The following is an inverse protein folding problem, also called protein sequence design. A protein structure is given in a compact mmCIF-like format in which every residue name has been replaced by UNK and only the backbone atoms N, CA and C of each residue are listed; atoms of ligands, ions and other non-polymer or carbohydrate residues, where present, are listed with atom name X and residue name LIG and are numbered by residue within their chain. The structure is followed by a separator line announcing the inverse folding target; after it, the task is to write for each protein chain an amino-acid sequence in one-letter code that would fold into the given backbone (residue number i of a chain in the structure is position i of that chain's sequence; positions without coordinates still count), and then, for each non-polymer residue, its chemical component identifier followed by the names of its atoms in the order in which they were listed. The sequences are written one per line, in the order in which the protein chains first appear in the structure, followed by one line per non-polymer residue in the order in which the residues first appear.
data_IF_984994737346
#
_entry.id   IF_984994737346
#
_cell.length_a   1.000
_cell.length_b   1.000
_cell.length_c   1.000
_cell.angle_alpha   90.00
_cell.angle_beta   90.00
_cell.angle_gamma   90.00
#
_symmetry.space_group_name_H-M   'P 1'
#
loop_
_entity.id
_entity.type
_entity.pdbx_description
1 polymer ?
#
# COMPACT_ATOMS: atom_id res chain seq x y z
N UNK A 1 -7.66 13.02 -13.77
CA UNK A 1 -6.86 11.59 -13.86
C UNK A 1 -7.28 10.98 -12.16
N UNK A 2 -7.36 9.69 -11.87
CA UNK A 2 -7.55 8.99 -10.38
C UNK A 2 -6.07 8.63 -10.09
N UNK A 3 -5.78 9.71 -8.86
CA UNK A 3 -4.17 9.42 -8.32
C UNK A 3 -3.92 8.48 -8.08
N UNK A 4 -5.23 7.60 -7.34
CA UNK A 4 -5.09 6.11 -6.80
C UNK A 4 -4.15 5.29 -8.00
N UNK A 5 -4.89 5.29 -8.91
CA UNK A 5 -4.96 4.53 -10.31
C UNK A 5 -3.49 4.61 -11.06
N UNK A 6 -2.44 5.46 -10.78
CA UNK A 6 -1.33 6.21 -11.14
C UNK A 6 -0.43 5.52 -10.02
N UNK A 7 -0.62 5.97 -8.76
CA UNK A 7 0.06 4.95 -7.82
C UNK A 7 0.27 3.49 -7.52
N UNK A 8 -0.95 2.98 -7.94
CA UNK A 8 -0.96 1.62 -8.07
C UNK A 8 -0.26 0.71 -9.49
N UNK A 9 -0.20 1.64 -10.59
CA UNK A 9 0.14 1.34 -11.69
C UNK A 9 1.65 1.18 -11.36
N UNK A 10 2.30 2.15 -10.72
CA UNK A 10 3.80 2.76 -10.34
C UNK A 10 4.30 1.69 -8.97
N UNK A 11 3.48 1.47 -8.54
CA UNK A 11 3.65 0.17 -7.01
C UNK A 11 3.74 -1.12 -7.26
N UNK A 12 2.76 -0.96 -8.43
CA UNK A 12 2.30 -3.12 -9.30
C UNK A 12 3.94 -2.77 -9.89
N UNK A 13 4.49 -1.73 -10.50
CA UNK A 13 5.75 -2.33 -11.53
C UNK A 13 6.67 -2.33 -10.12
N UNK A 14 6.68 -1.53 -9.49
CA UNK A 14 8.01 -2.04 -8.29
C UNK A 14 7.63 -3.22 -7.88
N UNK A 15 6.53 -3.60 -7.65
CA UNK A 15 6.36 -5.30 -6.93
C UNK A 15 6.92 -6.18 -7.71
N UNK A 16 6.16 -6.17 -9.10
CA UNK A 16 6.48 -7.06 -9.86
C UNK A 16 8.32 -7.15 -10.89
N UNK A 17 8.90 -5.97 -10.82
CA UNK A 17 10.55 -5.89 -10.69
C UNK A 17 10.79 -5.81 -9.55
N UNK A 18 10.88 -6.30 -8.12
CA UNK A 18 11.59 -6.54 -7.46
C UNK A 18 12.27 -5.30 -6.64
N UNK A 19 11.71 -4.18 -7.36
CA UNK A 19 12.74 -2.90 -6.99
C UNK A 19 12.21 -1.94 -5.71
N UNK A 20 12.91 -2.88 -4.85
CA UNK A 20 12.62 -1.63 -3.45
C UNK A 20 13.88 -1.73 -2.87
N UNK A 21 14.82 -1.54 -3.09
CA UNK A 21 16.18 -0.70 -2.71
C UNK A 21 15.83 0.87 -3.12
N UNK A 22 16.47 1.48 -2.58
CA UNK A 22 16.45 2.85 -2.68
C UNK A 22 16.70 3.47 -3.51
N UNK A 23 18.25 2.93 -4.40
CA UNK A 23 18.78 3.43 -5.67
C UNK A 23 17.76 2.77 -7.05
N UNK A 24 17.54 1.82 -6.56
CA UNK A 24 15.95 1.02 -7.66
C UNK A 24 15.20 2.33 -7.96
N UNK A 25 14.42 1.91 -6.20
CA UNK A 25 13.22 3.35 -6.59
C UNK A 25 13.43 4.54 -6.90
N UNK A 26 14.55 5.03 -6.96
CA UNK A 26 15.09 6.07 -7.11
C UNK A 26 14.67 6.21 -8.54
N UNK A 27 15.60 5.65 -9.48
CA UNK A 27 16.07 5.63 -10.55
C UNK A 27 13.95 4.65 -11.32
N UNK A 28 13.53 3.95 -10.87
CA UNK A 28 12.12 3.77 -11.05
C UNK A 28 11.19 5.18 -11.24
N UNK A 29 11.21 6.08 -9.97
CA UNK A 29 10.38 7.01 -9.97
C UNK A 29 11.10 8.17 -10.66
N UNK A 30 12.18 8.18 -10.93
CA UNK A 30 12.60 9.00 -12.07
C UNK A 30 12.08 9.02 -13.61
N UNK A 31 12.12 7.71 -13.77
CA UNK A 31 11.40 7.25 -15.14
C UNK A 31 10.09 7.55 -15.25
N UNK A 32 9.05 8.11 -13.76
CA UNK A 32 7.72 8.19 -13.44
C UNK A 32 7.69 9.76 -13.27
N UNK A 33 8.92 10.19 -13.31
CA UNK A 33 8.68 11.41 -12.23
C UNK A 33 7.66 12.72 -12.62
N UNK A 34 7.40 12.97 -13.88
CA UNK A 34 6.27 13.85 -14.51
C UNK A 34 5.08 13.39 -13.76
N UNK A 35 4.97 11.96 -13.59
CA UNK A 35 3.34 11.52 -13.00
C UNK A 35 3.61 11.57 -11.65
N UNK A 36 4.29 11.36 -10.91
CA UNK A 36 4.95 11.44 -9.69
C UNK A 36 4.39 12.59 -9.23
N UNK A 37 5.25 13.74 -9.68
CA UNK A 37 5.47 14.82 -9.13
C UNK A 37 4.47 15.60 -9.21
N UNK A 38 3.39 15.52 -10.20
CA UNK A 38 2.51 16.12 -10.35
C UNK A 38 0.92 16.39 -9.16
N UNK A 39 1.36 15.05 -8.31
CA UNK A 39 0.20 15.40 -7.86
C UNK A 39 1.12 15.14 -6.05
N UNK A 40 1.12 15.74 -5.03
CA UNK A 40 1.62 15.47 -3.84
C UNK A 40 1.04 14.28 -3.06
N UNK A 41 -0.36 13.86 -3.67
CA UNK A 41 -1.07 12.81 -3.31
C UNK A 41 -0.49 11.68 -3.74
N UNK A 42 -0.20 11.10 -5.27
CA UNK A 42 0.52 10.35 -5.78
C UNK A 42 1.77 9.77 -4.93
N UNK A 43 2.83 11.05 -4.71
CA UNK A 43 3.88 10.93 -4.43
C UNK A 43 3.84 10.50 -3.16
N UNK A 44 2.93 10.81 -1.94
CA UNK A 44 2.81 10.94 -0.85
C UNK A 44 2.56 9.05 -0.69
N UNK A 45 1.76 8.72 -1.76
CA UNK A 45 1.25 7.33 -1.46
C UNK A 45 2.03 6.11 -2.01
N UNK A 46 3.08 6.32 -2.88
CA UNK A 46 4.23 5.94 -3.70
C UNK A 46 5.44 5.54 -2.69
N UNK A 47 5.89 6.88 -2.20
CA UNK A 47 7.11 6.52 -0.95
C UNK A 47 6.40 5.77 -0.22
N UNK A 48 5.13 6.54 0.78
CA UNK A 48 4.78 6.02 1.71
C UNK A 48 4.47 4.13 1.84
N UNK A 49 4.26 3.82 0.92
CA UNK A 49 3.76 2.16 0.53
C UNK A 49 5.39 1.70 0.51
N UNK A 50 6.18 2.15 -0.18
CA UNK A 50 7.22 1.46 -0.27
C UNK A 50 8.41 1.72 1.12
N UNK A 51 8.12 3.03 1.95
CA UNK A 51 9.16 3.08 2.99
C UNK A 51 8.54 2.06 3.86
N UNK A 52 7.31 1.95 4.07
CA UNK A 52 7.07 0.97 5.43
C UNK A 52 6.17 -0.40 4.48
N UNK A 53 6.61 -0.85 3.74
CA UNK A 53 5.85 -2.12 3.41
C UNK A 53 6.02 -3.35 4.51
N UNK A 54 7.33 -3.29 5.06
CA UNK A 54 7.16 -4.12 6.32
C UNK A 54 6.55 -3.82 7.61
N UNK A 55 5.95 -2.65 7.51
CA UNK A 55 4.80 -2.44 8.61
C UNK A 55 3.50 -2.52 8.08
N UNK A 56 3.21 -2.37 7.14
CA UNK A 56 2.20 -2.76 6.24
C UNK A 56 1.42 -3.86 5.81
N UNK A 57 2.74 -4.85 5.48
CA UNK A 57 2.31 -6.59 5.70
C UNK A 57 2.27 -7.25 7.16
N UNK A 58 2.85 -6.48 8.02
CA UNK A 58 2.48 -7.05 9.80
C UNK A 58 1.07 -6.45 10.17
N UNK A 59 0.75 -5.21 9.14
CA UNK A 59 -0.78 -5.15 10.17
C UNK A 59 -1.50 -5.66 8.70
N UNK A 60 -1.32 -5.89 7.87
CA UNK A 60 -2.11 -7.11 6.66
C UNK A 60 -2.17 -8.46 7.42
N UNK A 61 -1.15 -9.07 8.12
CA UNK A 61 -1.14 -10.06 8.28
C UNK A 61 -1.65 -10.56 9.45
N UNK A 62 -2.03 -9.25 9.96
CA UNK A 62 -2.87 -9.73 11.42
C UNK A 62 -4.89 -9.77 10.83
N UNK A 63 -5.21 -9.25 9.96
CA UNK A 63 -6.84 -9.33 9.33
C UNK A 63 -6.80 -10.46 8.00
N UNK A 64 -5.84 -10.89 7.84
CA UNK A 64 -5.59 -11.52 6.77
C UNK A 64 -5.67 -13.24 7.15
N UNK A 65 -6.41 -14.13 6.69
CA UNK A 65 -6.47 -15.80 7.04
C UNK A 65 -5.70 -16.35 6.40
N UNK A 66 -5.06 -15.82 5.03
CA UNK A 66 -3.99 -16.37 3.94
C UNK A 66 -3.00 -15.50 4.60
N UNK A 67 -1.60 -16.49 4.30
CA UNK A 67 -0.10 -15.79 4.18
C UNK A 67 -0.41 -14.79 3.12
N UNK A 68 0.23 -13.65 3.17
CA UNK A 68 0.21 -12.22 2.26
C UNK A 68 0.53 -13.19 0.53
N UNK A 69 1.77 -13.98 0.81
CA UNK A 69 2.70 -14.59 -0.72
C UNK A 69 1.48 -15.49 -1.57
N UNK A 70 0.04 -15.64 -0.69
CA UNK A 70 -0.92 -16.46 -1.37
C UNK A 70 -1.84 -15.27 -2.61
N UNK A 71 -1.73 -14.01 -2.63
CA UNK A 71 -2.40 -13.15 -2.55
C UNK A 71 -1.73 -12.78 -4.26
N UNK A 72 -2.64 -12.39 -5.32
CA UNK A 72 -1.85 -12.11 -6.35
C UNK A 72 -1.17 -10.31 -6.10
N UNK A 73 -0.09 -10.28 -6.81
CA UNK A 73 0.45 -8.69 -6.34
C UNK A 73 -0.30 -7.56 -6.55
N UNK A 74 -0.95 -8.01 -7.79
CA UNK A 74 -2.25 -6.35 -7.39
C UNK A 74 -3.14 -6.22 -6.45
N UNK A 75 -3.73 -7.26 -5.50
CA UNK A 75 -4.09 -7.42 -4.70
C UNK A 75 -4.00 -7.21 -3.37
N UNK A 76 -2.26 -7.59 -3.01
CA UNK A 76 -1.34 -7.30 -2.33
C UNK A 76 -0.95 -5.78 -2.44
N UNK A 77 -0.53 -4.93 -3.38
CA UNK A 77 -0.54 -3.52 -3.31
C UNK A 77 -1.87 -3.11 -3.14
N UNK A 78 -3.11 -3.43 -3.89
CA UNK A 78 -4.01 -2.28 -3.43
C UNK A 78 -4.62 -2.47 -1.91
N UNK A 79 -4.16 -3.34 -0.96
CA UNK A 79 -4.36 -3.59 0.51
C UNK A 79 -3.56 -2.85 1.15
N UNK A 80 -2.28 -2.56 0.05
CA UNK A 80 -1.30 -1.62 1.03
C UNK A 80 -1.35 -0.37 1.10
N UNK A 81 -2.04 -0.03 -0.17
CA UNK A 81 -2.44 1.67 0.04
C UNK A 81 -3.57 2.03 0.58
N UNK A 82 -4.50 1.16 0.76
CA UNK A 82 -5.41 0.97 1.48
C UNK A 82 -4.78 1.36 2.99
N UNK A 83 -4.13 0.37 3.59
CA UNK A 83 -4.08 0.51 4.92
C UNK A 83 -3.01 2.13 5.10
N UNK A 84 -2.20 1.68 3.94
CA UNK A 84 -1.32 3.35 4.29
C UNK A 84 -2.08 4.58 4.15
N UNK A 85 -3.19 4.68 3.36
CA UNK A 85 -4.31 5.66 3.55
C UNK A 85 -4.68 5.62 5.14
N UNK A 86 -5.15 4.73 5.37
CA UNK A 86 -6.28 4.54 6.72
C UNK A 86 -5.42 5.06 8.07
N UNK A 87 -3.66 4.84 7.89
CA UNK A 87 -3.12 4.52 8.97
C UNK A 87 -2.18 5.57 9.35
N UNK A 88 -1.63 6.08 8.03
CA UNK A 88 -0.57 7.14 7.61
C UNK A 88 -0.62 8.65 7.17
N UNK A 89 -2.07 8.42 6.77
CA UNK A 89 -2.59 9.78 5.69
C UNK A 89 -4.09 10.21 6.56
N UNK A 90 -3.75 11.46 7.11
CA UNK A 90 -5.28 12.25 7.97
C UNK A 90 -5.58 12.86 7.03
N UNK A 91 -5.28 13.14 6.07
CA UNK A 91 -6.57 13.81 5.60
C UNK A 91 -7.22 12.89 4.45
N UNK A 92 -7.33 11.86 4.50
CA UNK A 92 -8.15 10.40 3.60
C UNK A 92 -9.42 9.97 4.44
N UNK A 93 -10.84 10.17 4.00
CA UNK A 93 -11.50 9.86 4.81
C UNK A 93 -11.73 8.32 5.29
N UNK A 94 -11.88 7.13 5.85
CA UNK A 94 -11.57 5.51 5.96
C UNK A 94 -12.81 5.06 5.09
N UNK A 95 -13.91 6.05 5.17
CA UNK A 95 -15.05 5.35 3.82
C UNK A 95 -14.30 5.37 2.30
N UNK A 96 -13.64 6.59 2.06
CA UNK A 96 -13.11 6.92 0.83
C UNK A 96 -11.93 6.04 0.25
N UNK A 97 -10.87 5.98 1.40
CA UNK A 97 -9.85 4.99 1.34
C UNK A 97 -10.67 3.02 1.15
N UNK A 98 -11.37 2.84 2.13
CA UNK A 98 -11.89 1.90 1.72
C UNK A 98 -12.37 1.19 0.02
N UNK A 99 -13.78 2.70 -0.39
CA UNK A 99 -14.42 2.33 -1.67
C UNK A 99 -13.84 2.97 -2.55
N UNK A 100 -12.36 3.17 -2.72
CA UNK A 100 -11.75 3.72 -3.26
C UNK A 100 -10.94 2.52 -3.68
N UNK A 101 -10.16 1.87 -2.61
CA UNK A 101 -9.60 0.36 -3.15
C UNK A 101 -10.56 -0.73 -3.89
N UNK A 102 -11.99 -0.33 -3.31
CA UNK A 102 -12.84 -1.70 -3.70
C UNK A 102 -12.56 -1.45 -5.17
N UNK A 103 -12.85 0.30 -5.65
CA UNK A 103 -13.30 0.80 -7.28
C UNK A 103 -11.94 0.01 -7.74
N UNK A 104 -10.62 0.13 -7.21
CA UNK A 104 -9.26 0.07 -7.99
C UNK A 104 -9.63 -1.35 -8.52
N UNK A 105 -9.50 -2.04 -7.06
CA UNK A 105 -9.93 -3.71 -7.71
C UNK A 105 -10.47 -3.75 -8.95
N UNK A 106 -12.01 -3.73 -9.23
CA UNK A 106 -12.96 -3.71 -9.86
C UNK A 106 -12.38 -3.26 -11.16
N UNK A 107 -11.48 -1.86 -10.82
CA UNK A 107 -11.17 -1.44 -12.64
C UNK A 107 -10.03 -2.31 -13.75
N UNK A 108 -8.88 -2.98 -11.97
CA UNK A 108 -7.60 -3.59 -12.58
C UNK A 108 -7.66 -5.23 -12.45
N UNK A 109 -8.97 -5.45 -13.00
CA UNK A 109 -9.19 -7.17 -13.17
C UNK A 109 -9.19 -7.93 -11.39
N UNK A 110 -9.28 -7.24 -10.69
CA UNK A 110 -9.06 -8.01 -9.17
C UNK A 110 -10.87 -8.12 -8.63
N UNK A 111 -11.61 -7.95 -9.66
CA UNK A 111 -13.07 -8.13 -9.09
C UNK A 111 -13.42 -9.01 -7.96
N UNK A 112 -12.96 -10.49 -8.30
CA UNK A 112 -12.45 -11.94 -7.40
C UNK A 112 -12.05 -11.05 -5.95
N UNK A 113 -11.61 -9.99 -5.77
CA UNK A 113 -10.91 -9.79 -4.56
C UNK A 113 -11.57 -8.36 -3.56
N UNK A 114 -12.87 -8.21 -4.38
CA UNK A 114 -13.18 -6.74 -3.50
C UNK A 114 -13.74 -7.22 -1.96
N UNK A 115 -14.48 -8.38 -2.65
CA UNK A 115 -15.06 -8.52 -0.90
C UNK A 115 -14.04 -8.84 -0.05
N UNK A 116 -13.24 -9.29 0.12
CA UNK A 116 -11.63 -9.63 1.06
C UNK A 116 -11.42 -8.06 0.71
N UNK A 117 -10.86 -7.21 -0.34
CA UNK A 117 -10.46 -5.47 0.09
C UNK A 117 -11.51 -4.90 0.76
N UNK A 118 -13.02 -4.99 0.74
CA UNK A 118 -13.06 -4.10 1.84
C UNK A 118 -13.07 -4.70 2.77
N UNK A 119 -13.34 -6.20 3.27
CA UNK A 119 -13.56 -6.70 4.36
C UNK A 119 -12.29 -6.36 5.17
N UNK A 120 -11.01 -6.64 5.18
CA UNK A 120 -10.20 -6.12 5.43
C UNK A 120 -9.73 -4.42 5.53
N UNK A 121 -10.00 -3.70 4.69
CA UNK A 121 -9.68 -2.47 5.28
C UNK A 121 -10.81 -1.51 6.49
N UNK A 122 -11.74 -2.26 6.20
CA UNK A 122 -13.03 -1.84 7.34
C UNK A 122 -12.97 -2.10 9.00
N UNK A 123 -12.11 -3.55 8.66
CA UNK A 123 -11.59 -4.43 10.08
C UNK A 123 -9.95 -3.44 10.48
N UNK A 124 -9.18 -3.16 9.21
CA UNK A 124 -8.04 -2.09 9.48
C UNK A 124 -8.28 -0.82 10.42
N UNK A 125 -9.70 0.02 9.40
CA UNK A 125 -10.19 1.29 10.14
C UNK A 125 -10.18 1.21 11.48
N UNK A 126 -11.20 0.46 12.13
CA UNK A 126 -11.48 0.34 13.30
C UNK A 126 -10.70 -0.26 14.24
N UNK A 127 -9.62 -0.50 13.89
CA UNK A 127 -8.32 -1.53 15.17
C UNK A 127 -7.36 -0.39 15.56
N UNK A 128 -7.26 -0.28 16.36
CA UNK A 128 -5.74 0.01 17.22
C UNK A 128 -4.98 -1.49 17.05
N UNK A 129 -3.48 -0.20 16.04
CA UNK A 129 -2.30 -1.43 15.82
C UNK A 129 -1.59 -1.24 16.90
N UNK A 130 -0.87 -2.21 17.77
CA UNK A 130 0.37 -2.44 18.52
C UNK A 130 1.58 -3.39 17.85
N UNK A 131 1.51 -2.00 17.35
CA UNK A 131 3.61 -2.55 16.84
C UNK A 131 4.08 -3.03 18.10
N UNK A 132 5.29 -4.16 17.22
CA UNK A 132 6.41 -4.27 18.36
C UNK A 132 7.49 -3.36 18.55
N UNK A 133 8.09 -3.38 19.49
CA UNK A 133 9.01 -2.49 19.93
C UNK A 133 10.28 -2.86 19.54
N UNK A 134 10.55 -1.92 19.03
CA UNK A 134 11.74 -1.46 17.94
C UNK A 134 13.55 -2.34 19.38
N UNK A 135 13.44 -3.38 19.33
CA UNK A 135 15.04 -4.13 19.97
C UNK A 135 16.24 -2.95 19.54
N UNK A 136 16.02 -2.32 20.91
CA UNK A 136 17.01 -0.96 20.45
C UNK A 136 18.59 -1.96 21.04
N UNK A 137 18.80 -3.21 20.46
CA UNK A 137 19.86 -3.86 20.86
C UNK A 137 21.26 -3.57 19.65
N UNK A 138 20.57 -3.17 18.47
CA UNK A 138 21.42 -3.59 17.27
C UNK A 138 21.98 -2.50 16.89
N UNK A 139 21.79 -1.16 17.55
CA UNK A 139 22.72 0.12 17.66
C UNK A 139 23.66 0.03 18.64
N UNK A 140 24.48 -0.78 19.59
CA UNK A 140 25.39 -0.61 20.63
C UNK A 140 26.67 -1.50 19.94
N UNK A 141 27.29 -0.82 18.65
CA UNK A 141 28.13 -1.26 17.32
C UNK A 141 28.78 -0.66 17.24
#
# INVERSE_FOLDING_TARGET
MNDRLVAFKILNRIERDKAYSNLVLDSYLQQYHAEVYSSAFVSALVYGVTERIITLDFVLAKFLTKPLKKLKPEVLTILRMGVYQLKFMNGVPDSAAVNESVKLARKNGCEYACSLINSVLRKVSLSEIEYPETDNAIYNL
#
